data_IF_259648124353
#
_entry.id   IF_259648124353
#
_cell.length_a   1.000
_cell.length_b   1.000
_cell.length_c   1.000
_cell.angle_alpha   90.00
_cell.angle_beta   90.00
_cell.angle_gamma   90.00
#
_symmetry.space_group_name_H-M   'P 1'
#
loop_
_entity.id
_entity.type
_entity.pdbx_description
1 polymer ?
#
# COMPACT_ATOMS: atom_id res chain seq x y z
N UNK A 1 -13.05 12.99 -0.63
CA UNK A 1 -13.66 11.52 -0.41
C UNK A 1 -13.82 11.10 -2.08
N UNK A 2 -13.84 10.37 -2.77
CA UNK A 2 -14.76 9.38 -3.40
C UNK A 2 -16.17 8.82 -2.85
N UNK A 3 -17.00 9.29 -3.63
CA UNK A 3 -18.55 9.43 -3.04
C UNK A 3 -19.28 8.05 -3.27
N UNK A 4 -18.26 7.14 -4.43
CA UNK A 4 -18.10 5.64 -4.87
C UNK A 4 -18.07 4.82 -3.83
N UNK A 5 -16.83 5.25 -2.82
CA UNK A 5 -16.94 4.54 -2.19
C UNK A 5 -17.42 4.87 -0.45
N UNK A 6 -17.86 3.05 0.88
CA UNK A 6 -17.86 3.99 1.86
C UNK A 6 -17.08 4.61 2.71
N UNK A 7 -17.60 5.67 3.34
CA UNK A 7 -17.15 6.28 4.23
C UNK A 7 -16.35 5.37 5.42
N UNK A 8 -15.23 5.12 5.77
CA UNK A 8 -14.65 4.46 7.06
C UNK A 8 -15.05 5.31 8.43
N UNK A 9 -15.51 4.53 9.36
CA UNK A 9 -15.53 5.30 10.69
C UNK A 9 -14.03 5.08 11.31
N UNK A 10 -13.46 5.22 12.09
CA UNK A 10 -12.15 5.61 12.93
C UNK A 10 -12.61 4.73 13.51
N UNK A 11 -11.32 3.77 13.51
CA UNK A 11 -11.18 2.41 14.41
C UNK A 11 -10.96 2.82 15.71
N UNK A 12 -11.42 2.04 16.85
CA UNK A 12 -11.05 2.72 18.20
C UNK A 12 -9.08 2.37 18.39
N UNK A 13 -8.92 1.41 17.78
CA UNK A 13 -7.67 1.48 18.13
C UNK A 13 -6.59 3.01 17.51
N UNK A 14 -7.18 3.78 16.39
CA UNK A 14 -6.39 4.91 16.30
C UNK A 14 -7.09 5.98 16.93
N UNK A 15 -7.67 5.95 17.48
CA UNK A 15 -8.21 7.08 19.02
C UNK A 15 -7.46 6.87 20.03
N UNK A 16 -7.35 6.10 20.72
CA UNK A 16 -6.81 5.17 22.24
C UNK A 16 -5.17 6.29 22.20
N UNK A 17 -4.52 6.55 20.87
CA UNK A 17 -3.28 8.06 21.25
C UNK A 17 -3.52 9.02 22.28
N UNK A 18 -4.75 9.52 22.51
CA UNK A 18 -4.68 10.45 23.18
C UNK A 18 -4.60 10.22 24.98
N UNK A 19 -4.50 8.90 25.29
CA UNK A 19 -4.17 8.36 25.91
C UNK A 19 -2.67 8.19 26.89
N UNK A 20 -2.63 9.77 27.54
CA UNK A 20 -0.87 9.77 28.19
C UNK A 20 -0.07 7.90 28.27
N UNK A 21 -0.69 7.15 28.90
CA UNK A 21 -0.51 5.57 29.20
C UNK A 21 -0.41 4.71 28.17
N UNK A 22 -0.79 5.50 26.63
CA UNK A 22 -0.76 4.60 25.61
C UNK A 22 0.39 3.96 24.97
N UNK A 23 1.19 5.00 25.27
CA UNK A 23 2.74 4.04 24.72
C UNK A 23 3.40 2.64 25.77
N UNK A 24 2.98 2.42 26.61
CA UNK A 24 2.99 1.54 27.69
C UNK A 24 2.20 0.13 27.61
N UNK A 25 1.20 0.68 26.90
CA UNK A 25 0.04 -0.60 27.30
C UNK A 25 -0.32 -0.83 25.80
N UNK A 26 -0.19 -0.66 24.48
CA UNK A 26 -0.60 -1.71 23.72
C UNK A 26 0.20 -2.12 22.80
N UNK A 27 0.25 -3.59 22.71
CA UNK A 27 0.79 -4.23 21.47
C UNK A 27 0.51 -3.59 20.37
N UNK A 28 1.54 -3.84 19.20
CA UNK A 28 1.80 -3.19 17.94
C UNK A 28 -0.08 -4.14 17.34
N UNK A 29 -0.77 -3.34 16.66
CA UNK A 29 -1.93 -3.69 16.57
C UNK A 29 -2.30 -3.98 14.93
N UNK A 30 -1.41 -5.18 14.68
CA UNK A 30 -0.90 -5.44 13.13
C UNK A 30 -2.58 -6.21 12.50
N UNK A 31 -2.78 -6.82 12.95
CA UNK A 31 -4.52 -7.57 12.28
C UNK A 31 -5.11 -6.43 12.06
N UNK A 32 -5.58 -5.50 12.91
CA UNK A 32 -6.43 -3.92 13.04
C UNK A 32 -5.71 -2.71 11.58
N UNK A 33 -4.61 -2.97 11.48
CA UNK A 33 -3.65 -2.37 10.60
C UNK A 33 -4.18 -2.99 9.20
N UNK A 34 -4.08 -3.92 9.34
CA UNK A 34 -4.01 -4.81 7.98
C UNK A 34 -5.38 -4.71 7.75
N UNK A 35 -5.99 -4.76 8.26
CA UNK A 35 -7.70 -4.91 7.89
C UNK A 35 -8.42 -3.90 6.93
N UNK A 36 -9.15 -3.96 6.24
CA UNK A 36 -9.67 -3.11 5.08
C UNK A 36 -8.54 -1.68 4.57
N UNK A 37 -7.27 -2.35 4.94
CA UNK A 37 -5.89 -1.05 4.57
C UNK A 37 -5.86 -1.27 2.80
N UNK A 38 -5.21 -0.32 2.30
CA UNK A 38 -4.42 -0.25 1.52
C UNK A 38 -3.02 -0.46 1.35
N UNK A 39 -2.57 -1.82 0.28
CA UNK A 39 -1.34 -2.03 0.18
C UNK A 39 -0.80 -1.55 -1.03
N UNK A 40 0.52 -0.44 -0.79
CA UNK A 40 1.16 -0.34 -2.17
C UNK A 40 2.20 -0.80 -1.95
N UNK A 41 3.09 -2.28 -3.33
CA UNK A 41 4.04 -2.29 -2.98
C UNK A 41 4.86 -1.39 -4.06
N UNK A 42 6.30 -1.44 -3.68
CA UNK A 42 7.04 -0.45 -4.78
C UNK A 42 7.01 0.74 -4.34
N UNK A 43 6.32 1.92 -3.40
CA UNK A 43 5.74 3.00 -2.85
C UNK A 43 6.51 3.88 -3.32
N UNK A 44 8.16 3.80 -3.05
CA UNK A 44 8.65 4.80 -2.57
C UNK A 44 8.28 5.79 -1.62
N UNK A 45 8.61 6.83 -1.31
CA UNK A 45 7.54 7.97 -0.71
C UNK A 45 6.29 8.54 -0.95
N UNK A 46 5.77 7.99 -2.41
CA UNK A 46 4.64 8.31 -2.90
C UNK A 46 3.24 8.30 -1.88
N UNK A 47 2.85 10.04 -1.78
CA UNK A 47 2.15 10.12 -0.73
C UNK A 47 0.50 10.01 -1.54
N UNK A 48 0.42 10.19 -2.67
CA UNK A 48 -0.52 9.96 -3.69
C UNK A 48 -2.05 9.31 -2.95
N UNK A 49 -1.56 8.15 -2.93
CA UNK A 49 -2.91 7.17 -2.38
C UNK A 49 -3.39 7.83 -0.81
N UNK A 50 -2.43 8.33 -0.13
CA UNK A 50 -3.19 8.97 1.47
C UNK A 50 -3.78 10.05 0.96
N UNK A 51 -2.87 11.03 0.34
CA UNK A 51 -3.90 12.35 0.02
C UNK A 51 -5.37 12.32 -0.93
N UNK A 52 -5.39 11.04 -1.79
CA UNK A 52 -6.82 11.23 -2.41
C UNK A 52 -7.52 10.09 -1.84
N UNK A 53 -7.07 8.84 -0.97
CA UNK A 53 -7.93 8.24 -0.68
C UNK A 53 -8.05 8.18 1.09
N UNK A 54 -7.63 8.96 2.01
CA UNK A 54 -7.67 8.73 3.57
C UNK A 54 -9.32 9.19 3.50
N UNK A 55 -9.81 9.55 3.00
CA UNK A 55 -11.21 9.67 3.41
C UNK A 55 -11.95 8.77 3.16
N UNK A 56 -11.43 7.55 2.85
CA UNK A 56 -12.15 6.02 2.39
C UNK A 56 -11.12 4.62 2.96
N UNK A 57 -9.94 5.36 3.18
CA UNK A 57 -9.28 4.47 3.79
C UNK A 57 -7.94 5.16 4.67
N UNK A 58 -8.37 4.29 5.91
CA UNK A 58 -7.57 4.83 6.88
C UNK A 58 -6.54 4.24 7.06
N UNK A 59 -6.04 2.80 6.64
CA UNK A 59 -4.71 2.48 6.94
C UNK A 59 -4.27 2.34 6.15
N UNK A 60 -2.89 2.70 5.78
CA UNK A 60 -2.26 2.62 4.68
C UNK A 60 -0.84 1.57 4.56
N UNK A 61 -0.80 0.35 3.86
CA UNK A 61 0.87 -0.78 4.34
C UNK A 61 1.69 -0.63 3.25
N UNK A 62 2.99 0.51 3.06
CA UNK A 62 3.15 0.52 1.91
C UNK A 62 4.88 -0.32 2.10
N UNK A 63 5.59 -0.51 1.04
CA UNK A 63 6.67 -1.52 0.93
C UNK A 63 7.43 -1.02 -0.03
N UNK A 64 8.63 -0.89 0.16
CA UNK A 64 9.70 -0.65 -0.80
C UNK A 64 10.90 -0.93 -0.25
N UNK A 65 12.34 -1.20 -1.18
CA UNK A 65 13.47 -1.60 -0.64
C UNK A 65 14.39 -0.86 -0.84
N UNK A 66 14.33 0.06 -1.91
CA UNK A 66 15.06 1.04 -2.68
C UNK A 66 15.77 1.98 -1.41
N UNK A 67 14.84 2.29 -0.56
CA UNK A 67 15.08 3.75 0.45
C UNK A 67 15.32 3.10 1.94
N UNK A 68 16.05 3.72 2.51
CA UNK A 68 16.89 3.74 3.77
C UNK A 68 15.82 4.35 4.78
N UNK A 69 15.58 3.56 6.11
CA UNK A 69 15.15 4.11 7.09
C UNK A 69 15.25 5.73 7.53
N UNK A 70 16.39 6.03 7.49
CA UNK A 70 17.00 7.16 7.74
C UNK A 70 16.56 8.72 6.35
N UNK A 71 16.12 7.98 5.23
CA UNK A 71 15.57 8.94 4.14
C UNK A 71 13.81 8.72 4.54
N UNK A 72 13.51 7.20 4.83
CA UNK A 72 12.09 7.32 5.12
C UNK A 72 11.35 8.65 6.75
N UNK A 73 12.75 8.27 7.48
CA UNK A 73 12.52 9.29 8.41
C UNK A 73 12.25 10.65 8.44
N UNK A 74 13.33 11.21 7.62
CA UNK A 74 14.25 12.44 7.02
C UNK A 74 12.28 12.74 5.77
N UNK A 75 11.95 12.00 5.02
CA UNK A 75 10.99 12.15 4.35
C UNK A 75 9.52 12.30 4.93
N UNK A 76 9.56 11.75 6.26
CA UNK A 76 8.56 11.58 7.38
C UNK A 76 8.58 13.16 7.81
N UNK A 77 9.15 13.47 8.37
CA UNK A 77 9.55 14.68 8.98
C UNK A 77 9.86 15.77 8.40
N UNK A 78 10.30 16.13 7.48
CA UNK A 78 10.02 17.32 5.88
C UNK A 78 8.45 17.21 5.70
N UNK A 79 8.19 15.98 4.75
CA UNK A 79 7.23 16.11 4.29
C UNK A 79 5.86 16.24 5.42
N UNK A 80 5.74 17.14 5.40
CA UNK A 80 4.08 17.17 6.52
C UNK A 80 2.97 16.28 5.16
N UNK A 81 2.05 15.60 5.36
CA UNK A 81 1.08 15.09 4.79
C UNK A 81 0.50 16.06 4.76
N UNK A 82 0.04 17.26 3.69
CA UNK A 82 -0.62 18.44 3.70
C UNK A 82 -1.70 18.41 4.80
N UNK A 83 -1.66 19.37 5.92
CA UNK A 83 -2.84 19.76 6.64
C UNK A 83 -2.76 18.28 7.81
N UNK A 84 -1.72 17.58 7.95
CA UNK A 84 -1.74 16.87 9.10
C UNK A 84 -0.37 16.39 10.27
N UNK A 85 -0.23 16.24 11.22
CA UNK A 85 0.88 16.07 11.98
C UNK A 85 0.86 14.49 12.44
N UNK A 86 2.25 14.26 12.64
CA UNK A 86 1.89 12.98 13.05
C UNK A 86 2.16 12.56 14.84
N UNK A 87 0.97 12.12 15.57
CA UNK A 87 0.93 11.79 17.01
C UNK A 87 1.69 10.65 17.08
N UNK A 88 1.76 10.33 16.46
CA UNK A 88 2.54 8.43 17.17
C UNK A 88 3.65 8.29 15.23
N UNK A 89 4.77 8.53 15.76
CA UNK A 89 5.97 7.76 14.91
C UNK A 89 7.21 7.10 16.04
N UNK A 90 6.76 5.68 15.67
CA UNK A 90 7.80 4.20 16.34
C UNK A 90 8.47 3.16 15.19
N UNK A 91 9.28 3.10 15.79
CA UNK A 91 9.98 2.03 14.56
C UNK A 91 9.66 1.10 15.25
N UNK A 92 9.09 -0.11 14.40
CA UNK A 92 8.57 -1.48 15.38
C UNK A 92 9.33 -2.20 15.07
N UNK A 93 9.68 -3.40 16.21
CA UNK A 93 10.83 -4.68 15.84
C UNK A 93 9.66 -5.64 14.63
N UNK A 94 11.40 -6.06 13.94
CA UNK A 94 10.70 -6.36 12.55
C UNK A 94 9.84 -7.84 12.39
N UNK A 95 10.57 -8.91 13.75
CA UNK A 95 10.19 -9.86 14.29
C UNK A 95 8.69 -9.81 14.64
N UNK A 96 8.15 -8.70 15.20
CA UNK A 96 6.17 -8.02 15.06
C UNK A 96 6.00 -8.44 13.91
N UNK A 97 6.36 -8.52 12.49
CA UNK A 97 5.31 -8.64 11.21
C UNK A 97 6.21 -9.92 11.27
N UNK A 98 7.72 -10.39 11.13
CA UNK A 98 8.08 -11.63 10.09
C UNK A 98 8.35 -12.51 11.59
N UNK A 99 7.72 -13.07 11.99
CA UNK A 99 8.33 -14.76 13.08
C UNK A 99 9.44 -15.12 12.82
N UNK A 100 10.44 -15.17 12.98
CA UNK A 100 11.83 -15.63 13.24
C UNK A 100 11.81 -16.45 11.91
N UNK A 101 10.83 -17.72 12.84
CA UNK A 101 10.13 -19.29 12.02
C UNK A 101 9.67 -19.39 11.04
N UNK A 102 9.02 -17.95 10.33
CA UNK A 102 7.81 -18.19 9.55
C UNK A 102 8.93 -18.08 7.91
N UNK A 103 8.26 -18.97 7.44
CA UNK A 103 9.04 -19.02 6.08
C UNK A 103 7.98 -18.40 4.87
N UNK A 104 8.17 -17.74 3.74
CA UNK A 104 7.13 -17.89 2.80
C UNK A 104 6.67 -19.13 2.21
N UNK A 105 5.55 -19.06 2.01
CA UNK A 105 4.37 -20.30 1.17
C UNK A 105 4.27 -20.47 -0.26
N UNK A 106 4.70 -19.57 -0.64
CA UNK A 106 5.13 -18.87 -2.56
C UNK A 106 6.50 -18.95 -2.69
N UNK A 107 7.40 -19.66 -3.53
CA UNK A 107 8.53 -19.01 -4.05
C UNK A 107 8.00 -18.77 -5.78
N UNK A 108 9.22 -17.90 -6.04
CA UNK A 108 9.31 -17.28 -7.40
C UNK A 108 9.76 -18.97 -8.00
N UNK A 109 9.69 -18.70 -9.37
CA UNK A 109 10.72 -19.66 -10.78
C UNK A 109 11.95 -19.29 -10.54
N UNK A 110 12.74 -20.37 -10.90
CA UNK A 110 14.12 -20.04 -10.77
C UNK A 110 14.55 -18.86 -11.94
N UNK A 111 14.40 -18.59 -12.86
CA UNK A 111 13.97 -17.52 -13.67
C UNK A 111 13.86 -16.45 -12.89
N UNK A 112 12.63 -16.70 -12.31
CA UNK A 112 12.76 -15.05 -12.06
C UNK A 112 13.45 -14.96 -10.43
N UNK A 113 13.92 -16.10 -10.06
CA UNK A 113 15.52 -15.78 -8.72
C UNK A 113 16.59 -15.25 -9.24
N UNK A 114 17.31 -15.43 -10.28
CA UNK A 114 18.42 -15.17 -10.95
C UNK A 114 18.35 -13.29 -10.89
N UNK A 115 17.02 -13.28 -11.49
CA UNK A 115 16.89 -11.20 -11.70
C UNK A 115 17.02 -10.92 -10.08
N UNK A 116 15.82 -11.81 -9.33
CA UNK A 116 16.07 -11.23 -8.06
C UNK A 116 17.24 -11.45 -7.50
N UNK A 117 18.34 -11.96 -7.45
CA UNK A 117 19.69 -12.09 -6.72
C UNK A 117 21.18 -11.07 -7.31
N UNK A 118 20.41 -10.57 -8.78
CA UNK A 118 21.27 -10.05 -9.28
C UNK A 118 20.86 -8.42 -8.85
N UNK A 119 19.70 -8.07 -8.65
CA UNK A 119 19.41 -7.00 -8.29
C UNK A 119 19.70 -6.53 -6.74
N UNK A 120 19.41 -7.86 -5.69
CA UNK A 120 19.90 -8.03 -4.70
C UNK A 120 21.32 -7.63 -4.13
N UNK A 121 22.57 -8.18 -5.04
CA UNK A 121 23.33 -8.08 -4.89
C UNK A 121 23.96 -6.66 -4.92
N UNK A 122 23.14 -5.79 -4.77
CA UNK A 122 23.66 -4.03 -4.91
C UNK A 122 22.33 -3.48 -3.92
N UNK A 123 21.63 -4.02 -3.32
CA UNK A 123 20.46 -3.74 -2.22
C UNK A 123 21.71 -3.52 -1.13
N UNK A 124 22.05 -2.36 -0.80
CA UNK A 124 22.71 -2.01 0.76
C UNK A 124 21.79 -1.73 1.53
N UNK A 125 20.20 -1.66 1.51
CA UNK A 125 19.32 -1.46 3.08
C UNK A 125 19.24 -2.69 3.68
N UNK A 126 19.30 -2.45 5.10
CA UNK A 126 18.44 -3.29 5.72
C UNK A 126 17.13 -2.88 6.69
N UNK A 127 16.58 -4.08 6.82
CA UNK A 127 14.99 -4.11 6.63
C UNK A 127 14.76 -3.55 7.84
N UNK A 128 13.89 -2.88 7.45
CA UNK A 128 13.04 -2.07 8.74
C UNK A 128 11.25 -2.00 8.64
N UNK A 129 10.86 -1.53 9.95
CA UNK A 129 9.84 -1.38 10.24
C UNK A 129 9.32 0.13 10.92
N UNK A 130 8.21 1.20 10.22
CA UNK A 130 7.88 1.90 10.72
C UNK A 130 6.41 2.35 10.72
N UNK A 131 5.61 2.47 11.85
CA UNK A 131 4.28 2.88 11.95
C UNK A 131 4.13 4.22 12.81
N UNK A 132 3.12 4.98 11.76
CA UNK A 132 3.23 6.26 12.18
C UNK A 132 1.70 6.60 12.55
N UNK A 133 1.15 7.42 13.09
CA UNK A 133 -0.39 7.71 13.00
C UNK A 133 -0.80 9.47 13.12
N UNK A 134 -1.37 10.05 12.26
CA UNK A 134 -1.23 11.27 11.35
C UNK A 134 -2.38 11.82 11.82
N UNK A 135 -2.88 12.80 12.58
CA UNK A 135 -4.05 13.99 12.87
C UNK A 135 -3.87 14.80 12.30
N UNK A 136 -5.66 14.95 11.39
CA UNK A 136 -5.52 16.73 10.88
C UNK A 136 -5.67 17.45 11.83
N UNK A 137 -4.78 18.73 11.25
CA UNK A 137 -4.82 19.67 11.97
C UNK A 137 -5.53 20.65 12.46
N UNK A 138 -5.64 21.18 13.62
CA UNK A 138 -6.41 22.30 13.82
C UNK A 138 -6.98 23.48 12.97
N UNK A 139 -8.31 23.07 12.38
CA UNK A 139 -8.59 24.49 11.53
C UNK A 139 -8.85 24.23 10.43
N UNK A 140 -8.63 22.47 9.85
CA UNK A 140 -9.06 22.03 8.91
C UNK A 140 -10.24 21.17 9.21
N UNK A 141 -11.33 21.25 8.50
CA UNK A 141 -12.40 20.00 8.35
C UNK A 141 -12.97 19.21 8.07
N UNK A 142 -13.85 18.15 7.77
CA UNK A 142 -13.87 16.84 7.10
C UNK A 142 -13.93 16.77 5.52
N UNK A 143 -14.21 18.08 5.18
CA UNK A 143 -13.71 18.11 3.56
C UNK A 143 -12.13 18.05 3.22
N UNK A 144 -11.22 17.77 4.25
CA UNK A 144 -10.12 18.09 3.85
C UNK A 144 -9.57 16.46 4.22
N UNK A 145 -10.35 15.80 4.76
CA UNK A 145 -10.08 14.60 4.72
C UNK A 145 -10.13 13.41 6.51
N UNK A 146 -9.86 12.52 6.71
CA UNK A 146 -10.33 12.02 8.37
C UNK A 146 -9.84 12.99 9.02
N UNK A 147 -10.37 12.49 10.33
CA UNK A 147 -9.34 13.17 11.64
C UNK A 147 -8.28 12.14 11.61
N UNK A 148 -8.13 10.97 11.33
CA UNK A 148 -6.58 9.76 11.76
C UNK A 148 -6.66 9.41 10.42
N UNK A 149 -5.51 8.82 10.26
CA UNK A 149 -5.24 7.96 9.33
C UNK A 149 -3.76 7.04 9.94
N UNK A 150 -3.31 5.83 9.32
CA UNK A 150 -2.19 5.13 9.63
C UNK A 150 -1.58 5.14 8.56
N UNK A 151 0.10 5.04 8.56
CA UNK A 151 0.77 4.44 7.86
C UNK A 151 1.57 3.48 8.52
N UNK A 152 1.63 2.40 7.94
CA UNK A 152 2.86 1.15 8.26
C UNK A 152 3.93 1.53 6.71
N UNK A 153 5.14 1.52 6.83
CA UNK A 153 6.15 1.36 5.81
C UNK A 153 6.84 0.60 6.61
N UNK A 154 7.01 -0.69 5.35
CA UNK A 154 8.12 -1.74 5.27
C UNK A 154 8.90 -2.00 4.70
N UNK A 155 10.29 -1.08 4.79
CA UNK A 155 11.82 -1.21 3.94
C UNK A 155 11.64 -2.36 3.87
N UNK A 156 11.31 -3.16 2.91
CA UNK A 156 11.20 -4.54 2.31
C UNK A 156 10.98 -4.91 0.95
N UNK A 157 11.27 -6.21 0.70
CA UNK A 157 10.94 -6.76 -1.14
C UNK A 157 9.27 -7.03 -0.26
N UNK A 158 8.77 -6.26 -1.73
CA UNK A 158 7.15 -6.19 -1.46
C UNK A 158 5.86 -7.68 -2.03
N UNK A 159 6.95 -8.54 -2.33
CA UNK A 159 6.18 -9.69 -2.61
C UNK A 159 6.06 -10.44 -0.91
N UNK A 160 7.43 -10.38 -0.71
CA UNK A 160 7.76 -11.05 0.89
C UNK A 160 6.42 -10.50 1.60
N UNK A 161 6.85 -9.30 2.25
CA UNK A 161 6.27 -8.27 2.44
C UNK A 161 4.35 -8.57 2.58
N UNK A 162 4.06 -8.57 1.45
CA UNK A 162 2.18 -9.25 0.91
C UNK A 162 2.20 -10.84 1.63
N UNK A 163 3.06 -11.54 0.97
CA UNK A 163 3.41 -12.97 1.80
C UNK A 163 3.13 -13.05 3.29
N UNK A 164 3.82 -12.14 4.13
CA UNK A 164 4.20 -12.03 5.79
C UNK A 164 3.18 -11.13 5.99
N UNK A 165 2.71 -10.05 5.51
CA UNK A 165 1.28 -9.87 6.26
C UNK A 165 0.21 -10.09 5.82
N UNK A 166 0.10 -10.13 4.61
CA UNK A 166 -1.41 -10.39 4.18
C UNK A 166 -2.03 -12.03 4.51
N UNK A 167 -0.81 -12.65 3.06
CA UNK A 167 -1.13 -14.46 3.08
C UNK A 167 -1.01 -15.01 4.07
N UNK A 168 0.20 -14.60 5.41
CA UNK A 168 0.32 -15.55 6.54
C UNK A 168 -0.87 -15.47 7.36
N UNK A 169 -1.31 -13.89 7.85
CA UNK A 169 -2.85 -14.32 8.60
C UNK A 169 -4.45 -13.63 8.26
N UNK A 170 -4.16 -14.17 6.50
CA UNK A 170 -5.22 -14.80 5.96
C UNK A 170 -6.44 -13.61 6.08
N UNK A 171 -5.47 -12.10 6.00
CA UNK A 171 -5.97 -10.95 5.55
C UNK A 171 -6.56 -10.47 4.54
N UNK A 172 -6.72 -9.97 3.65
CA UNK A 172 -6.62 -9.46 1.81
C UNK A 172 -7.12 -7.94 2.14
N UNK A 173 -6.20 -7.39 1.97
CA UNK A 173 -6.66 -5.40 2.40
C UNK A 173 -7.52 -4.75 1.10
N UNK A 174 -8.41 -4.29 1.30
CA UNK A 174 -9.83 -3.19 0.62
C UNK A 174 -9.18 -2.91 -0.56
N UNK A 175 -7.81 -2.67 -0.95
CA UNK A 175 -7.20 -1.33 -1.82
C UNK A 175 -5.71 -2.42 -2.37
N UNK A 176 -5.14 -2.62 -3.27
CA UNK A 176 -4.05 -2.63 -3.80
C UNK A 176 -3.75 -1.39 -4.71
N UNK A 177 -2.74 -0.92 -4.66
CA UNK A 177 -2.13 0.37 -5.55
C UNK A 177 -0.85 -0.10 -6.20
N UNK A 178 -0.66 -0.44 -7.76
CA UNK A 178 0.00 -0.10 -8.45
C UNK A 178 -0.12 1.23 -9.11
N UNK A 179 0.78 1.79 -8.79
CA UNK A 179 1.16 3.24 -9.23
C UNK A 179 2.81 2.95 -9.65
N UNK A 180 3.31 3.58 -10.82
CA UNK A 180 4.35 3.34 -11.13
C UNK A 180 5.56 2.48 -10.65
N UNK A 181 5.10 1.10 -10.77
CA UNK A 181 5.88 0.31 -9.63
C UNK A 181 7.32 -0.21 -10.51
N UNK A 182 7.93 0.66 -11.41
CA UNK A 182 8.86 0.61 -11.78
C UNK A 182 9.61 -0.49 -12.54
N UNK A 183 8.83 -1.51 -13.33
CA UNK A 183 9.11 -2.46 -13.82
C UNK A 183 9.80 -2.32 -15.27
N UNK A 184 10.97 -2.34 -15.39
CA UNK A 184 11.76 -2.16 -17.03
C UNK A 184 13.22 -1.82 -16.13
N UNK A 185 14.22 -1.32 -17.23
CA UNK A 185 15.21 -1.11 -17.29
C UNK A 185 16.46 -0.58 -16.78
N UNK A 186 14.91 0.69 -16.09
CA UNK A 186 15.81 1.69 -14.83
C UNK A 186 15.11 1.84 -13.90
N UNK A 187 14.27 0.79 -13.77
CA UNK A 187 13.40 0.38 -12.24
C UNK A 187 13.78 -0.75 -11.91
N UNK A 188 14.00 -0.93 -10.53
CA UNK A 188 14.39 -2.06 -9.74
C UNK A 188 13.73 -2.69 -8.47
N UNK A 189 12.64 -2.88 -9.16
CA UNK A 189 11.11 -4.17 -9.16
C UNK A 189 11.96 -5.29 -9.68
N UNK A 190 11.89 -6.48 -8.77
CA UNK A 190 12.63 -7.57 -9.77
C UNK A 190 11.46 -8.21 -10.50
N UNK A 191 10.41 -8.02 -10.29
CA UNK A 191 9.25 -8.68 -10.80
C UNK A 191 8.34 -7.51 -10.89
N UNK A 192 7.56 -7.82 -12.23
CA UNK A 192 6.47 -6.88 -12.90
C UNK A 192 4.93 -6.65 -12.35
N UNK A 193 5.08 -5.82 -11.07
CA UNK A 193 3.42 -6.02 -10.39
C UNK A 193 2.35 -5.68 -11.43
N UNK A 194 2.45 -4.88 -12.89
CA UNK A 194 1.38 -4.90 -13.26
C UNK A 194 1.32 -6.14 -14.22
N UNK A 195 1.51 -7.61 -14.36
CA UNK A 195 2.13 -8.74 -15.50
C UNK A 195 0.90 -9.65 -14.54
N UNK A 196 -0.43 -10.24 -14.90
CA UNK A 196 -1.25 -11.30 -14.58
C UNK A 196 -0.42 -12.36 -14.73
N UNK A 197 0.83 -13.05 -15.34
CA UNK A 197 1.33 -13.79 -15.56
C UNK A 197 2.76 -13.95 -14.88
N UNK A 198 3.13 -12.91 -13.69
CA UNK A 198 4.13 -13.07 -12.74
C UNK A 198 3.93 -13.15 -11.28
N UNK A 199 4.99 -13.64 -10.84
CA UNK A 199 4.79 -13.94 -9.42
C UNK A 199 3.85 -13.10 -8.69
N UNK A 200 4.36 -11.75 -8.72
CA UNK A 200 3.41 -11.38 -7.35
C UNK A 200 2.00 -11.10 -7.95
N UNK A 201 1.62 -11.24 -8.85
CA UNK A 201 -0.01 -11.73 -9.30
C UNK A 201 -0.59 -13.05 -8.66
N UNK A 202 0.34 -14.05 -9.18
CA UNK A 202 0.31 -15.30 -8.85
C UNK A 202 0.12 -15.60 -7.07
N UNK A 203 0.62 -15.18 -6.23
CA UNK A 203 0.71 -15.00 -4.79
C UNK A 203 -0.62 -14.03 -4.55
N UNK A 204 -0.81 -12.84 -5.15
CA UNK A 204 -2.44 -12.14 -4.77
C UNK A 204 -3.54 -13.14 -4.81
N UNK A 205 -3.43 -13.53 -6.10
CA UNK A 205 -4.80 -13.95 -6.81
C UNK A 205 -4.98 -15.14 -5.69
N UNK A 206 -3.73 -15.96 -5.38
CA UNK A 206 -4.04 -17.08 -4.63
C UNK A 206 -4.73 -18.60 -4.93
N UNK A 207 -5.40 -19.81 -4.90
CA UNK A 207 -6.13 -20.40 -5.63
C UNK A 207 -7.26 -20.12 -5.83
N UNK A 208 -7.73 -20.13 -7.65
CA UNK A 208 -9.15 -19.90 -7.97
C UNK A 208 -9.38 -18.95 -7.56
N UNK A 209 -8.31 -17.55 -7.62
CA UNK A 209 -8.24 -15.76 -7.75
C UNK A 209 -9.60 -15.52 -6.76
N UNK A 210 -9.24 -16.22 -5.23
CA UNK A 210 -9.79 -15.80 -4.26
C UNK A 210 -9.69 -14.73 -3.39
N UNK A 211 -8.59 -14.66 -3.60
CA UNK A 211 -7.48 -13.81 -2.53
C UNK A 211 -7.46 -12.03 -3.14
N UNK A 212 -7.89 -11.83 -4.09
CA UNK A 212 -7.97 -11.01 -4.64
C UNK A 212 -8.44 -9.72 -4.27
N UNK A 213 -7.72 -7.87 -3.52
CA UNK A 213 -8.82 -6.95 -3.20
C UNK A 213 -9.73 -6.78 -4.14
N UNK A 214 -10.72 -5.91 -3.46
CA UNK A 214 -11.87 -5.27 -3.95
C UNK A 214 -11.47 -4.13 -5.28
N UNK A 215 -10.78 -3.94 -4.95
CA UNK A 215 -10.42 -2.39 -5.73
C UNK A 215 -8.66 -2.38 -6.41
N UNK A 216 -8.30 -2.31 -7.30
CA UNK A 216 -6.93 -1.47 -7.85
C UNK A 216 -7.30 -0.39 -7.90
N UNK A 217 -5.92 0.56 -7.39
CA UNK A 217 -5.63 2.21 -7.81
C UNK A 217 -4.51 1.65 -8.67
N UNK A 218 -4.93 1.96 -9.94
CA UNK A 218 -3.62 1.73 -11.06
C UNK A 218 -3.37 3.10 -11.37
N UNK A 219 -2.31 3.20 -11.59
CA UNK A 219 -1.63 4.87 -12.68
C UNK A 219 -0.20 5.06 -12.70
N UNK A 220 -0.18 6.02 -13.37
CA UNK A 220 1.27 6.58 -13.16
C UNK A 220 1.69 7.64 -13.66
N UNK A 221 2.72 7.93 -13.70
CA UNK A 221 3.58 9.49 -14.73
C UNK A 221 3.32 8.86 -16.10
N UNK A 222 3.43 9.95 -17.48
CA UNK A 222 3.27 9.08 -18.70
C UNK A 222 1.69 9.71 -19.46
N UNK A 223 2.07 9.20 -20.50
CA UNK A 223 0.99 9.05 -21.28
C UNK A 223 -0.61 8.76 -20.74
N UNK A 224 -1.35 9.22 -20.92
CA UNK A 224 -2.76 8.66 -20.19
C UNK A 224 -3.18 7.58 -20.82
N UNK A 225 -3.23 7.14 -22.48
CA UNK A 225 -3.38 5.76 -23.00
C UNK A 225 -2.69 4.62 -22.14
N UNK A 226 -1.64 4.71 -21.54
CA UNK A 226 -1.12 3.78 -20.79
C UNK A 226 -1.81 3.56 -19.38
N UNK A 227 -2.99 4.01 -18.71
CA UNK A 227 -3.02 3.94 -17.64
C UNK A 227 -5.06 4.25 -18.14
N UNK A 228 -5.39 4.07 -18.75
CA UNK A 228 -7.18 4.16 -19.09
C UNK A 228 -7.49 2.82 -18.96
N UNK A 229 -7.08 1.82 -18.81
CA UNK A 229 -7.44 0.32 -18.61
C UNK A 229 -6.63 -0.13 -17.24
N UNK A 230 -6.87 -1.24 -16.61
CA UNK A 230 -6.47 -1.53 -15.73
C UNK A 230 -5.23 -2.52 -15.86
N UNK A 231 -4.28 -2.85 -15.07
CA UNK A 231 -3.29 -3.68 -15.13
C UNK A 231 -3.61 -5.19 -15.47
N UNK A 232 -4.74 -5.32 -14.57
CA UNK A 232 -5.55 -6.94 -14.42
C UNK A 232 -6.85 -6.72 -14.89
N UNK A 233 -6.84 -7.88 -15.74
CA UNK A 233 -8.45 -8.27 -16.42
C UNK A 233 -9.44 -8.43 -15.38
N UNK A 234 -9.21 -8.98 -14.09
CA UNK A 234 -10.00 -8.98 -12.89
C UNK A 234 -10.79 -7.82 -13.07
N UNK A 235 -10.45 -6.80 -12.93
CA UNK A 235 -11.24 -4.98 -12.93
C UNK A 235 -11.48 -4.91 -14.30
N UNK A 236 -12.80 -4.39 -14.16
CA UNK A 236 -13.62 -4.13 -15.52
C UNK A 236 -14.14 -2.65 -15.63
N UNK A 237 -14.72 -2.22 -13.93
CA UNK A 237 -15.41 -1.41 -13.67
C UNK A 237 -14.58 0.18 -13.22
N UNK A 238 -14.37 0.99 -14.24
CA UNK A 238 -13.76 2.67 -13.46
C UNK A 238 -14.36 3.27 -12.50
N UNK A 239 -13.84 3.51 -11.40
CA UNK A 239 -15.05 4.02 -10.37
C UNK A 239 -14.53 5.25 -10.10
N UNK A 240 -13.44 5.79 -10.04
CA UNK A 240 -12.85 7.06 -10.34
C UNK A 240 -11.26 7.11 -10.81
N UNK A 241 -11.15 8.48 -11.62
CA UNK A 241 -9.90 9.03 -12.05
C UNK A 241 -9.70 10.10 -11.62
N UNK A 242 -8.28 10.26 -11.59
CA UNK A 242 -7.56 11.13 -10.87
C UNK A 242 -6.42 11.82 -11.86
N UNK A 243 -6.44 12.71 -12.21
CA UNK A 243 -5.55 13.19 -12.94
C UNK A 243 -5.14 14.30 -12.04
N UNK A 244 -3.82 14.71 -12.05
CA UNK A 244 -2.82 16.04 -11.81
C UNK A 244 -2.07 16.30 -12.67
N UNK A 245 -2.03 17.31 -13.01
CA UNK A 245 -0.73 17.93 -13.73
C UNK A 245 0.18 19.21 -12.69
N UNK A 246 1.78 18.96 -12.91
CA UNK A 246 2.76 19.79 -12.10
C UNK A 246 3.70 20.21 -13.04
N UNK A 247 3.43 21.60 -13.46
CA UNK A 247 4.27 22.52 -13.68
C UNK A 247 5.47 21.97 -13.50
N UNK A 248 6.59 21.77 -14.20
CA UNK A 248 7.54 21.79 -14.30
C UNK A 248 8.18 22.93 -14.69
N UNK A 249 9.41 23.85 -14.07
CA UNK A 249 9.93 24.87 -14.79
C UNK A 249 9.73 25.09 -16.93
N UNK A 250 9.42 26.47 -16.98
CA UNK A 250 8.65 26.46 -18.13
C UNK A 250 8.84 25.50 -19.82
N UNK A 251 9.06 23.89 -19.13
CA UNK A 251 9.11 23.29 -20.93
C UNK A 251 8.46 22.28 -20.74
N UNK A 252 7.63 21.89 -19.67
CA UNK A 252 7.00 20.09 -19.15
C UNK A 252 5.96 19.79 -18.48
N UNK A 253 4.95 19.89 -18.79
CA UNK A 253 3.76 19.30 -17.61
C UNK A 253 3.77 17.62 -17.54
N UNK A 254 4.18 17.34 -16.52
CA UNK A 254 3.98 16.31 -15.77
C UNK A 254 2.97 15.75 -15.87
N UNK A 255 2.10 15.48 -16.26
CA UNK A 255 0.95 14.11 -15.98
C UNK A 255 0.92 13.39 -15.50
N UNK A 256 0.21 12.87 -14.63
CA UNK A 256 -0.36 11.51 -13.67
C UNK A 256 -1.52 11.29 -13.87
N UNK A 257 -1.58 10.65 -14.10
CA UNK A 257 -3.31 9.61 -14.18
C UNK A 257 -3.40 8.17 -13.54
N UNK A 258 -4.09 7.93 -12.16
CA UNK A 258 -4.32 6.92 -11.57
C UNK A 258 -5.54 6.90 -12.02
N UNK A 259 -6.71 5.29 -11.80
CA UNK A 259 -7.82 5.22 -11.61
C UNK A 259 -7.75 4.38 -10.47
N UNK A 260 -9.00 4.52 -9.68
CA UNK A 260 -9.80 3.72 -9.20
C UNK A 260 -10.18 2.60 -10.11
N UNK A 261 -10.00 1.08 -10.38
CA UNK A 261 -10.87 -0.07 -10.78
C UNK A 261 -11.29 -0.58 -9.49
N UNK A 262 -12.83 -1.46 -9.71
CA UNK A 262 -13.43 -2.62 -8.97
C UNK A 262 -13.16 -3.81 -9.53
N UNK A 263 -12.90 -4.67 -8.77
CA UNK A 263 -13.13 -6.34 -9.37
C UNK A 263 -14.46 -6.61 -9.64
N UNK A 264 -14.80 -7.38 -10.71
CA UNK A 264 -15.69 -8.06 -11.27
C UNK A 264 -16.85 -8.65 -10.53
N UNK A 265 -18.02 -8.11 -10.66
CA UNK A 265 -19.06 -8.86 -9.76
C UNK A 265 -19.37 -10.14 -9.34
N UNK A 266 -18.73 -10.97 -10.76
CA UNK A 266 -18.35 -12.40 -10.75
C UNK A 266 -17.50 -12.99 -9.64
N UNK A 267 -16.66 -12.13 -9.08
CA UNK A 267 -15.55 -12.81 -8.46
C UNK A 267 -15.51 -12.10 -7.24
N UNK A 268 -16.22 -11.19 -7.21
CA UNK A 268 -16.69 -10.27 -5.83
C UNK A 268 -17.44 -11.45 -4.78
N UNK A 269 -16.87 -11.69 -3.46
CA UNK A 269 -17.35 -12.61 -2.53
C UNK A 269 -18.78 -11.89 -1.26
N UNK A 270 -19.31 -12.59 -0.98
CA UNK A 270 -20.09 -11.85 0.12
C UNK A 270 -19.09 -12.29 1.50
N UNK A 271 -19.40 -11.72 2.71
CA UNK A 271 -18.92 -11.73 4.08
C UNK A 271 -18.55 -12.97 3.92
N UNK A 272 -19.91 -13.89 4.39
CA UNK A 272 -20.34 -15.25 4.40
C UNK A 272 -19.26 -16.18 3.69
N UNK A 273 -18.74 -16.04 3.03
CA UNK A 273 -17.77 -16.84 2.16
C UNK A 273 -16.61 -16.30 2.26
N UNK A 274 -15.69 -15.65 2.50
CA UNK A 274 -14.80 -15.32 3.02
C UNK A 274 -14.36 -15.73 4.55
N UNK A 275 -15.62 -16.02 5.83
CA UNK A 275 -15.06 -16.86 6.58
C UNK A 275 -15.49 -18.05 6.71
N UNK A 276 -16.17 -18.66 5.71
CA UNK A 276 -16.27 -19.98 5.56
C UNK A 276 -14.82 -20.85 5.04
N UNK A 277 -14.46 -20.10 4.27
CA UNK A 277 -13.20 -20.59 3.83
C UNK A 277 -11.51 -20.58 4.50
N UNK A 278 -11.74 -19.50 5.59
CA UNK A 278 -10.22 -19.12 6.07
C UNK A 278 -10.43 -20.21 7.68
#
# INVERSE_FOLDING_TARGET
MINELPIMNIPKWMMDFNDSNFKEKQQFPLKEILTDSLFYPASGFDDFPIKHLSGNILSFVYSDYQNSKDELVKNINERTFDGYTSVLSQEINIYEIFPKEWIPEFYPDINDVDRFHELYKNIKMVPFVHWSIWKRNKGKNDSHGPEFFSLLFVGCESTFVYQALYLRLKIIPKIIAIIQPGAGALGGAWTKFEDENKFFFSILRGPKNKWLPEYLFYGGKGPNELYIKPCWTHYETKIHEFITSKKQAQYYEEKRLVCLWRLRESIIRTKSEIERNC
#
